data_IF_457132269881
#
_entry.id   IF_457132269881
#
_cell.length_a   1.000
_cell.length_b   1.000
_cell.length_c   1.000
_cell.angle_alpha   90.00
_cell.angle_beta   90.00
_cell.angle_gamma   90.00
#
_symmetry.space_group_name_H-M   'P 1'
#
loop_
_entity.id
_entity.type
_entity.pdbx_description
1 polymer ?
#
# COMPACT_ATOMS: atom_id res chain seq x y z
N UNK A 1 20.62 -21.94 -14.94
CA UNK A 1 21.28 -20.96 -13.66
C UNK A 1 20.52 -19.93 -14.23
N UNK A 2 20.27 -19.32 -13.42
CA UNK A 2 19.69 -17.42 -13.28
C UNK A 2 21.55 -16.95 -13.47
N UNK A 3 21.68 -15.63 -14.43
CA UNK A 3 22.74 -14.86 -14.24
C UNK A 3 23.22 -14.18 -12.33
N UNK A 4 23.58 -14.43 -12.29
CA UNK A 4 24.09 -13.89 -10.76
C UNK A 4 23.83 -12.11 -10.81
N UNK A 5 23.22 -12.16 -9.77
CA UNK A 5 23.00 -10.97 -9.22
C UNK A 5 21.68 -10.20 -9.72
N UNK A 6 20.84 -11.14 -10.84
CA UNK A 6 19.71 -11.00 -11.11
C UNK A 6 18.19 -10.92 -10.72
N UNK A 7 17.43 -10.36 -9.69
CA UNK A 7 16.38 -10.32 -9.04
C UNK A 7 15.10 -10.12 -9.66
N UNK A 8 14.21 -11.65 -9.78
CA UNK A 8 12.85 -11.37 -10.36
C UNK A 8 12.08 -10.50 -9.79
N UNK A 9 11.37 -9.84 -10.29
CA UNK A 9 10.31 -8.77 -10.19
C UNK A 9 9.60 -8.82 -9.75
N UNK A 10 8.74 -9.05 -8.61
CA UNK A 10 7.18 -9.37 -7.74
C UNK A 10 6.34 -9.04 -8.86
N UNK A 11 5.17 -9.61 -9.03
CA UNK A 11 3.67 -9.38 -9.38
C UNK A 11 3.07 -8.75 -8.59
N UNK A 12 3.43 -7.61 -8.52
CA UNK A 12 2.83 -5.95 -8.34
C UNK A 12 1.56 -5.84 -8.77
N UNK A 13 0.29 -5.56 -7.93
CA UNK A 13 -0.49 -4.55 -8.72
C UNK A 13 0.22 -3.26 -9.65
N UNK A 14 -0.80 -2.66 -10.21
CA UNK A 14 -0.45 -1.22 -10.16
C UNK A 14 -0.44 -0.32 -8.69
N UNK A 15 0.44 0.57 -8.80
CA UNK A 15 0.59 1.43 -7.55
C UNK A 15 2.05 1.92 -7.29
N UNK A 16 1.68 2.34 -5.91
CA UNK A 16 3.04 3.24 -5.55
C UNK A 16 4.13 2.37 -4.93
N UNK A 17 4.17 0.92 -4.80
CA UNK A 17 4.60 -0.24 -4.32
C UNK A 17 5.62 -0.67 -5.39
N UNK A 18 4.57 -0.59 -6.61
CA UNK A 18 5.44 -1.17 -7.70
C UNK A 18 6.30 0.39 -8.33
N UNK A 19 5.92 1.44 -8.55
CA UNK A 19 6.84 2.56 -8.62
C UNK A 19 8.15 2.13 -7.85
N UNK A 20 8.12 2.15 -6.54
CA UNK A 20 9.09 2.17 -5.73
C UNK A 20 9.97 0.67 -6.28
N UNK A 21 9.63 -0.23 -6.13
CA UNK A 21 9.98 -1.34 -7.05
C UNK A 21 10.58 -1.54 -8.57
N UNK A 22 10.09 -0.78 -9.09
CA UNK A 22 10.81 -0.47 -10.47
C UNK A 22 11.64 0.73 -10.65
N UNK A 23 11.77 1.04 -9.43
CA UNK A 23 13.18 2.28 -9.92
C UNK A 23 14.00 1.57 -8.66
N UNK A 24 13.80 0.67 -7.50
CA UNK A 24 14.95 0.42 -7.04
C UNK A 24 15.67 -1.03 -8.11
N UNK A 25 14.80 -1.60 -8.85
CA UNK A 25 15.26 -2.42 -9.88
C UNK A 25 16.45 -1.27 -11.48
N UNK A 26 15.86 -0.25 -11.27
CA UNK A 26 16.15 0.49 -12.12
C UNK A 26 17.58 0.82 -11.75
N UNK A 27 17.48 1.28 -10.63
CA UNK A 27 18.70 1.61 -9.95
C UNK A 27 20.01 0.13 -10.13
N UNK A 28 19.21 -0.44 -9.49
CA UNK A 28 20.00 -1.63 -9.10
C UNK A 28 20.76 -1.80 -10.72
N UNK A 29 19.38 -2.22 -11.97
CA UNK A 29 20.68 -2.24 -13.28
C UNK A 29 21.21 -1.37 -13.72
N UNK A 30 21.34 0.05 -13.17
CA UNK A 30 22.15 1.24 -13.88
C UNK A 30 23.36 0.73 -13.12
N UNK A 31 23.67 0.69 -11.83
CA UNK A 31 24.36 0.21 -10.86
C UNK A 31 25.26 -1.09 -11.40
N UNK A 32 25.13 -1.61 -12.70
CA UNK A 32 25.64 -3.06 -13.31
C UNK A 32 25.13 -4.06 -12.10
N UNK A 33 23.95 -4.58 -11.50
CA UNK A 33 23.30 -5.52 -11.02
C UNK A 33 24.70 -6.26 -9.86
N UNK A 34 24.74 -5.60 -8.98
CA UNK A 34 26.05 -6.30 -8.05
C UNK A 34 25.24 -7.86 -7.36
N UNK A 35 25.90 -8.87 -7.20
CA UNK A 35 25.29 -9.81 -6.42
C UNK A 35 24.58 -9.25 -5.16
N UNK A 36 23.67 -10.18 -4.31
CA UNK A 36 23.69 -10.22 -2.73
C UNK A 36 24.74 -9.77 -1.92
N UNK A 37 25.82 -11.19 -2.52
CA UNK A 37 27.21 -11.23 -1.65
C UNK A 37 28.24 -9.64 -1.90
N UNK A 38 27.98 -9.02 -2.57
CA UNK A 38 28.72 -7.72 -3.14
C UNK A 38 28.15 -7.00 -2.68
N UNK A 39 26.79 -6.71 -2.43
CA UNK A 39 26.11 -5.57 -1.43
C UNK A 39 25.78 -5.61 -0.25
N UNK A 40 25.52 -7.08 -0.13
CA UNK A 40 25.96 -7.69 1.77
C UNK A 40 27.44 -6.83 2.09
N UNK A 41 28.38 -6.88 1.46
CA UNK A 41 29.94 -7.25 1.84
C UNK A 41 30.11 -5.42 1.85
N UNK A 42 29.40 -4.54 1.02
CA UNK A 42 29.47 -3.17 0.63
C UNK A 42 28.75 -2.43 1.85
N UNK A 43 27.48 -3.01 2.64
CA UNK A 43 26.65 -2.55 3.61
C UNK A 43 27.52 -3.28 5.42
N UNK A 44 28.71 -4.11 5.07
CA UNK A 44 29.62 -3.94 6.14
C UNK A 44 28.45 -5.17 7.13
N UNK A 45 27.60 -6.03 6.45
CA UNK A 45 26.69 -6.84 6.74
C UNK A 45 25.84 -6.55 7.73
N UNK A 46 25.72 -5.04 8.00
CA UNK A 46 24.47 -4.54 8.58
C UNK A 46 23.40 -4.89 8.23
N UNK A 47 22.52 -5.09 7.14
CA UNK A 47 21.39 -5.63 6.56
C UNK A 47 21.48 -7.40 5.92
N UNK A 48 20.66 -7.91 6.60
CA UNK A 48 20.60 -9.50 6.41
C UNK A 48 20.68 -9.98 4.45
N UNK A 49 21.24 -10.85 4.30
CA UNK A 49 21.40 -11.39 2.83
C UNK A 49 19.54 -11.52 2.49
N UNK A 50 18.83 -11.89 3.56
CA UNK A 50 17.41 -12.23 3.13
C UNK A 50 16.63 -10.77 3.26
N UNK A 51 17.18 -9.84 3.94
CA UNK A 51 15.82 -8.53 3.85
C UNK A 51 16.63 -7.92 2.49
N UNK A 52 18.07 -7.90 2.10
CA UNK A 52 18.25 -7.23 0.69
C UNK A 52 17.73 -7.90 -0.29
N UNK A 53 17.12 -9.38 -0.27
CA UNK A 53 16.34 -9.89 -1.15
C UNK A 53 15.38 -10.00 -1.37
N UNK A 54 14.85 -9.71 0.13
CA UNK A 54 13.29 -9.82 0.33
C UNK A 54 12.85 -7.87 -0.54
N UNK A 55 13.62 -7.19 -0.44
CA UNK A 55 13.25 -5.89 -0.88
C UNK A 55 13.25 -5.74 -2.04
N UNK A 56 13.70 -6.75 -2.55
CA UNK A 56 13.95 -6.86 -4.29
C UNK A 56 12.61 -7.67 -4.76
N UNK A 57 12.39 -8.40 -4.29
CA UNK A 57 11.51 -9.77 -4.67
C UNK A 57 10.06 -9.98 -3.61
N UNK A 58 10.07 -9.79 -3.03
CA UNK A 58 9.03 -10.05 -1.84
C UNK A 58 7.78 -8.80 -2.25
N UNK A 59 6.50 -8.57 -2.38
CA UNK A 59 5.57 -8.14 -2.58
C UNK A 59 5.11 -7.31 -1.26
N UNK A 60 6.28 -6.90 -0.50
CA UNK A 60 6.05 -5.90 0.28
C UNK A 60 7.09 -4.82 0.86
N UNK A 61 6.41 -3.95 1.36
CA UNK A 61 7.18 -2.55 1.63
C UNK A 61 8.36 -2.72 2.41
N UNK A 62 9.88 -2.66 1.94
CA UNK A 62 10.94 -2.66 2.62
C UNK A 62 11.18 -2.12 3.43
N UNK A 63 11.52 -1.73 4.61
CA UNK A 63 11.54 -0.28 6.01
C UNK A 63 12.90 0.44 5.20
N UNK A 64 12.31 1.58 5.50
CA UNK A 64 13.13 2.92 5.07
C UNK A 64 14.59 2.87 5.41
N UNK A 65 15.14 1.94 6.07
CA UNK A 65 16.48 1.77 6.45
C UNK A 65 17.58 0.75 5.67
N UNK A 66 16.41 -0.08 5.05
CA UNK A 66 16.84 -1.03 4.10
C UNK A 66 17.18 -0.61 2.35
N UNK A 67 15.99 0.43 2.46
CA UNK A 67 16.22 1.17 1.29
C UNK A 67 17.16 2.21 0.96
N UNK A 68 17.61 3.22 1.99
CA UNK A 68 18.30 4.18 2.12
C UNK A 68 19.54 3.47 2.17
N UNK A 69 19.91 2.21 2.68
CA UNK A 69 21.47 1.30 2.55
C UNK A 69 21.35 0.97 0.72
N UNK A 70 20.00 0.74 0.63
CA UNK A 70 20.40 -0.04 -0.89
C UNK A 70 20.74 1.36 -1.38
N UNK A 71 20.05 2.38 -1.88
CA UNK A 71 20.64 3.61 -2.55
C UNK A 71 21.44 4.11 -2.40
N UNK A 72 22.56 4.10 -1.24
CA UNK A 72 23.50 4.48 -0.81
C UNK A 72 25.12 3.61 -1.88
N UNK A 73 24.25 2.21 -1.43
CA UNK A 73 25.34 1.41 -2.27
C UNK A 73 25.09 1.35 -3.72
N UNK A 74 24.04 1.41 -4.63
CA UNK A 74 23.46 1.65 -5.78
C UNK A 74 23.60 2.63 -6.59
N UNK A 75 23.32 4.11 -5.94
CA UNK A 75 23.95 5.01 -6.38
C UNK A 75 25.08 5.51 -6.23
N UNK A 76 26.18 4.80 -5.70
CA UNK A 76 27.56 4.98 -5.49
C UNK A 76 28.04 4.40 -6.59
N UNK A 77 27.73 3.48 -6.93
CA UNK A 77 27.91 2.40 -8.50
C UNK A 77 27.71 2.98 -9.85
N UNK A 78 25.83 3.37 -9.42
CA UNK A 78 25.77 3.95 -10.73
C UNK A 78 26.37 4.94 -11.82
N UNK A 79 26.87 4.84 -13.03
CA UNK A 79 27.61 5.81 -13.63
C UNK A 79 26.63 6.87 -13.85
N UNK A 80 27.33 8.22 -13.29
CA UNK A 80 26.63 9.77 -13.51
C UNK A 80 25.49 9.97 -11.90
N UNK A 81 25.19 9.25 -11.09
CA UNK A 81 24.72 9.49 -10.02
C UNK A 81 25.59 9.40 -9.14
N UNK A 82 24.74 10.39 -8.26
CA UNK A 82 25.05 10.21 -6.58
C UNK A 82 24.16 10.01 -5.76
N UNK A 83 24.58 9.19 -4.45
CA UNK A 83 23.36 8.85 -3.38
C UNK A 83 22.41 10.45 -3.04
N UNK A 84 22.88 11.38 -3.06
CA UNK A 84 22.50 12.90 -3.15
C UNK A 84 21.52 13.10 -3.71
N UNK A 85 21.40 12.97 -5.21
CA UNK A 85 20.76 12.97 -6.28
C UNK A 85 19.63 11.67 -6.08
N UNK A 86 19.83 10.47 -5.80
CA UNK A 86 18.60 9.36 -6.16
C UNK A 86 17.53 9.55 -4.58
N UNK A 87 18.12 9.94 -3.76
CA UNK A 87 17.57 9.50 -2.08
C UNK A 87 16.48 10.32 -2.02
N UNK A 88 16.12 11.78 -2.84
CA UNK A 88 14.94 12.20 -2.57
C UNK A 88 14.06 11.79 -3.21
N UNK A 89 14.22 11.03 -4.26
CA UNK A 89 13.02 10.58 -5.42
C UNK A 89 12.75 9.24 -5.03
N UNK A 90 13.82 8.26 -4.49
CA UNK A 90 13.07 7.24 -3.81
C UNK A 90 12.59 7.43 -2.24
N UNK A 91 12.90 8.17 -1.75
CA UNK A 91 12.32 8.90 -0.63
C UNK A 91 10.38 9.21 -0.56
N UNK A 92 10.26 10.27 -1.77
CA UNK A 92 9.04 10.51 -2.25
C UNK A 92 8.38 9.46 -2.46
N UNK A 93 8.81 8.44 -3.33
CA UNK A 93 8.21 6.68 -3.75
C UNK A 93 7.83 6.09 -2.60
N UNK A 94 8.75 5.79 -1.35
CA UNK A 94 8.95 5.26 -0.44
C UNK A 94 7.68 5.70 0.82
N UNK A 95 7.97 7.14 1.29
CA UNK A 95 6.37 7.82 1.86
C UNK A 95 5.17 7.63 0.95
N UNK A 96 5.05 7.22 -0.23
CA UNK A 96 3.76 7.26 -0.94
C UNK A 96 3.33 5.75 -1.18
N UNK A 97 4.14 4.84 -1.07
CA UNK A 97 3.89 3.51 -1.13
C UNK A 97 3.95 3.03 0.45
N UNK A 98 4.21 3.96 1.49
CA UNK A 98 3.92 3.64 3.06
C UNK A 98 2.74 3.89 3.89
N UNK A 99 2.38 5.19 2.55
CA UNK A 99 0.75 5.58 3.03
C UNK A 99 -0.14 4.88 2.22
N UNK A 100 -0.08 4.08 0.93
CA UNK A 100 -0.73 3.09 0.34
C UNK A 100 -0.96 1.99 1.04
N UNK A 101 0.30 1.44 1.82
CA UNK A 101 0.36 0.02 2.72
C UNK A 101 -0.37 0.28 3.51
N UNK A 102 -0.49 1.22 4.46
CA UNK A 102 -1.88 1.53 5.71
C UNK A 102 -2.95 1.28 4.88
N UNK A 103 -3.34 0.96 3.62
CA UNK A 103 -4.70 0.74 2.86
C UNK A 103 -4.75 -0.88 2.52
N UNK A 104 -3.02 -1.53 2.65
CA UNK A 104 -3.35 -3.03 2.11
C UNK A 104 -3.46 -4.12 2.85
N UNK A 105 -3.18 -3.57 4.51
CA UNK A 105 -3.37 -4.37 5.67
C UNK A 105 -3.75 -3.34 6.84
N UNK A 106 -4.83 -2.53 6.43
CA UNK A 106 -5.04 -1.68 7.92
C UNK A 106 -5.26 -2.53 8.82
N UNK A 107 -4.96 -1.23 9.95
CA UNK A 107 -5.41 -1.87 11.71
C UNK A 107 -6.99 -1.33 11.48
N UNK A 108 -7.69 -2.11 12.23
CA UNK A 108 -9.22 -1.72 12.53
C UNK A 108 -9.57 -0.14 12.58
N UNK A 109 -8.34 0.73 13.26
CA UNK A 109 -8.10 2.10 13.18
C UNK A 109 -8.21 2.72 11.92
N UNK A 110 -7.61 2.56 11.25
CA UNK A 110 -7.20 2.62 9.78
C UNK A 110 -8.06 2.70 9.10
N UNK A 111 -9.07 1.40 9.18
CA UNK A 111 -10.47 1.39 8.15
C UNK A 111 -11.64 1.81 8.31
N UNK A 112 -11.70 2.46 9.86
CA UNK A 112 -12.45 3.24 10.36
C UNK A 112 -12.19 5.01 10.01
N UNK A 113 -11.16 5.13 10.40
CA UNK A 113 -10.69 6.38 9.85
C UNK A 113 -10.99 6.39 8.26
N UNK A 114 -10.45 5.91 7.61
CA UNK A 114 -10.83 5.69 5.69
C UNK A 114 -12.14 5.81 5.56
N UNK A 115 -13.08 4.71 6.17
CA UNK A 115 -14.56 5.05 6.01
C UNK A 115 -15.35 6.08 6.52
N UNK A 116 -15.03 6.71 7.33
CA UNK A 116 -15.21 8.40 8.15
C UNK A 116 -14.83 9.23 7.25
N UNK A 117 -13.71 9.09 6.85
CA UNK A 117 -13.26 10.30 5.62
C UNK A 117 -13.48 10.15 4.38
N UNK A 118 -14.42 9.18 3.88
CA UNK A 118 -14.98 8.85 2.68
C UNK A 118 -16.23 9.25 2.86
N UNK A 119 -17.08 8.83 4.03
CA UNK A 119 -18.38 9.39 4.30
C UNK A 119 -18.29 10.84 3.99
N UNK A 120 -17.41 11.58 5.03
CA UNK A 120 -17.73 12.99 5.12
C UNK A 120 -16.67 13.96 4.26
N UNK A 121 -16.16 13.04 3.11
CA UNK A 121 -16.40 13.59 1.72
C UNK A 121 -17.29 13.33 0.76
N UNK A 122 -18.08 12.58 0.72
CA UNK A 122 -19.13 12.41 -0.23
C UNK A 122 -20.57 13.52 0.52
N UNK A 123 -20.57 13.51 1.67
CA UNK A 123 -21.89 14.17 2.28
C UNK A 123 -21.16 15.49 2.58
N UNK A 124 -20.23 15.79 1.90
CA UNK A 124 -19.64 17.26 3.03
C UNK A 124 -19.50 17.99 4.26
N UNK A 125 -19.48 16.70 4.66
CA UNK A 125 -19.73 17.33 6.08
C UNK A 125 -18.49 16.75 6.82
N UNK A 126 -18.22 17.60 8.24
CA UNK A 126 -16.82 17.22 8.88
C UNK A 126 -16.74 15.96 9.03
N UNK A 127 -15.54 15.13 9.60
CA UNK A 127 -15.47 14.11 10.04
C UNK A 127 -15.78 13.54 11.01
N UNK A 128 -16.18 14.85 12.29
CA UNK A 128 -16.55 14.35 13.55
C UNK A 128 -17.86 13.80 13.34
N UNK A 129 -18.67 14.35 12.58
CA UNK A 129 -20.33 14.61 12.83
C UNK A 129 -20.48 13.28 12.25
N UNK A 130 -19.55 12.35 11.22
CA UNK A 130 -19.28 10.67 11.02
C UNK A 130 -19.39 10.56 11.83
N UNK A 131 -18.06 10.67 12.63
CA UNK A 131 -17.73 9.61 14.06
C UNK A 131 -18.32 9.53 15.18
N UNK A 132 -19.57 11.19 15.86
CA UNK A 132 -20.85 10.67 16.04
C UNK A 132 -22.26 9.99 16.07
N UNK A 133 -21.85 9.51 14.44
CA UNK A 133 -23.18 8.60 13.87
C UNK A 133 -22.58 7.16 13.80
N UNK A 134 -21.66 6.73 14.09
CA UNK A 134 -20.80 5.23 13.88
C UNK A 134 -22.17 4.44 14.42
N UNK A 135 -22.74 4.71 15.27
CA UNK A 135 -23.77 3.36 16.01
C UNK A 135 -25.23 3.90 15.52
N UNK A 136 -25.38 4.65 15.18
CA UNK A 136 -27.02 5.23 14.55
C UNK A 136 -27.31 5.05 13.12
N UNK A 137 -28.05 4.92 12.61
CA UNK A 137 -28.79 4.32 11.50
C UNK A 137 -28.22 5.57 10.66
N UNK A 138 -27.64 5.53 9.87
CA UNK A 138 -27.48 6.38 8.60
C UNK A 138 -28.14 7.45 7.96
N UNK A 139 -29.80 6.29 7.55
CA UNK A 139 -30.82 7.22 7.24
C UNK A 139 -31.58 8.03 8.06
N UNK A 140 -31.34 8.25 9.50
CA UNK A 140 -32.22 8.80 10.31
C UNK A 140 -30.89 10.19 10.78
N UNK A 141 -29.72 9.61 10.62
CA UNK A 141 -28.87 11.19 11.36
C UNK A 141 -28.05 11.92 10.32
N UNK A 142 -27.62 11.21 9.14
CA UNK A 142 -27.19 12.18 8.16
C UNK A 142 -28.28 12.55 6.83
N UNK A 143 -28.15 13.99 7.33
CA UNK A 143 -28.79 14.46 6.02
C UNK A 143 -28.19 14.63 4.94
N UNK A 144 -29.00 14.20 3.85
CA UNK A 144 -28.53 13.55 2.35
C UNK A 144 -28.00 12.53 2.27
N UNK A 145 -27.56 11.75 3.39
CA UNK A 145 -27.49 9.90 2.96
C UNK A 145 -28.72 9.12 2.60
N UNK A 146 -28.07 8.55 1.47
CA UNK A 146 -29.33 7.88 0.33
C UNK A 146 -28.41 6.67 0.00
N UNK A 147 -29.29 5.80 -0.36
CA UNK A 147 -28.16 4.76 -1.10
C UNK A 147 -27.32 4.45 -2.16
N UNK A 148 -27.16 5.65 -2.56
CA UNK A 148 -26.58 6.12 -3.99
C UNK A 148 -25.10 6.55 -3.13
N UNK A 149 -25.24 7.15 -2.37
CA UNK A 149 -24.29 7.86 -1.15
C UNK A 149 -23.83 6.70 -1.07
N UNK A 150 -24.25 5.84 -0.39
CA UNK A 150 -23.58 4.34 0.10
C UNK A 150 -23.16 3.51 -1.11
N UNK A 151 -23.44 3.63 -2.09
CA UNK A 151 -22.94 2.95 -3.16
C UNK A 151 -21.73 3.43 -3.58
N UNK A 152 -21.59 5.14 -3.58
CA UNK A 152 -20.16 6.04 -4.13
C UNK A 152 -19.02 5.01 -2.91
N UNK A 153 -19.66 5.31 -0.94
CA UNK A 153 -19.23 5.18 -0.57
C UNK A 153 -17.92 3.35 -0.23
N UNK A 154 -19.17 2.43 -0.74
CA UNK A 154 -18.49 1.38 -1.26
C UNK A 154 -17.45 0.70 -2.12
N UNK A 155 -18.10 1.89 -3.54
CA UNK A 155 -16.51 1.54 -4.38
C UNK A 155 -15.37 2.53 -4.35
N UNK A 156 -15.68 3.25 -3.52
CA UNK A 156 -14.55 4.33 -3.16
C UNK A 156 -13.70 3.11 -2.27
N UNK A 157 -14.27 2.23 -1.15
CA UNK A 157 -13.38 1.88 -0.59
C UNK A 157 -13.03 0.55 -0.98
N UNK A 158 -14.05 0.22 -1.87
CA UNK A 158 -12.72 -1.09 -2.81
C UNK A 158 -11.72 -0.29 -3.86
N UNK A 159 -12.15 0.44 -3.84
CA UNK A 159 -10.86 1.06 -4.78
C UNK A 159 -9.53 1.90 -3.43
N UNK A 160 -10.01 2.47 -2.74
CA UNK A 160 -8.92 2.48 -0.97
C UNK A 160 -8.12 1.54 -1.13
N UNK A 161 -8.64 0.10 -0.48
CA UNK A 161 -8.39 -0.96 -0.01
C UNK A 161 -7.66 -2.13 -1.32
N UNK A 162 -7.97 -2.18 -2.52
CA UNK A 162 -7.95 -2.60 -3.60
C UNK A 162 -8.78 -4.41 -3.45
N UNK A 163 -9.58 -3.98 -3.16
CA UNK A 163 -10.91 -5.26 -2.78
C UNK A 163 -11.55 -5.32 -4.69
N UNK A 164 -12.14 -6.53 -4.84
CA UNK A 164 -12.18 -6.60 -6.47
C UNK A 164 -13.69 -5.94 -6.35
N UNK A 165 -14.12 -5.12 -7.24
CA UNK A 165 -15.57 -4.83 -7.13
C UNK A 165 -16.31 -6.14 -7.05
N UNK A 166 -17.75 -6.06 -6.06
CA UNK A 166 -18.53 -6.60 -5.28
C UNK A 166 -18.41 -7.60 -4.13
N UNK A 167 -16.90 -7.49 -3.69
CA UNK A 167 -16.23 -7.78 -2.22
C UNK A 167 -17.01 -7.09 -1.01
N UNK A 168 -17.57 -6.57 -1.24
CA UNK A 168 -17.89 -5.38 -0.20
C UNK A 168 -19.59 -5.12 -0.36
N UNK A 169 -20.48 -5.71 -1.73
CA UNK A 169 -21.54 -5.84 -1.89
C UNK A 169 -22.42 -6.11 -0.52
N UNK A 170 -22.14 -6.88 0.59
CA UNK A 170 -23.06 -6.83 1.75
C UNK A 170 -22.97 -5.77 2.79
N UNK A 171 -22.02 -4.80 2.05
CA UNK A 171 -22.41 -3.05 2.96
C UNK A 171 -22.98 -2.14 2.19
N UNK A 172 -23.52 -2.46 1.62
CA UNK A 172 -25.03 -1.97 0.34
C UNK A 172 -25.90 -2.16 1.39
N UNK A 173 -26.06 -2.97 2.37
CA UNK A 173 -27.19 -3.00 3.19
C UNK A 173 -27.11 -2.97 4.83
N UNK A 174 -25.73 -2.16 5.01
CA UNK A 174 -24.94 -1.56 6.47
C UNK A 174 -26.33 -0.60 6.53
N UNK A 175 -26.90 -0.48 7.94
CA UNK A 175 -27.69 0.21 8.67
C UNK A 175 -26.83 1.38 9.53
N UNK A 176 -25.99 0.73 9.73
CA UNK A 176 -24.72 1.74 10.27
C UNK A 176 -23.38 2.02 9.84
N UNK A 177 -22.39 3.16 10.16
CA UNK A 177 -21.14 3.34 9.90
C UNK A 177 -20.37 2.24 10.47
N UNK A 178 -20.64 1.75 11.57
CA UNK A 178 -20.07 0.73 12.19
C UNK A 178 -19.89 -0.83 11.61
N UNK A 179 -20.93 -0.89 10.77
CA UNK A 179 -21.49 -2.32 10.04
C UNK A 179 -20.45 -2.29 8.37
N UNK A 180 -20.40 -0.90 8.47
CA UNK A 180 -19.53 -0.61 7.09
C UNK A 180 -18.35 -1.11 7.56
N UNK A 181 -17.83 -0.51 8.56
CA UNK A 181 -16.20 -0.92 9.41
C UNK A 181 -15.97 -2.07 8.91
N UNK A 182 -17.03 -2.76 9.94
CA UNK A 182 -17.26 -4.54 10.03
C UNK A 182 -17.55 -5.60 8.80
N UNK A 183 -17.50 -5.07 7.76
CA UNK A 183 -17.82 -5.51 6.75
C UNK A 183 -16.40 -4.83 5.88
N UNK A 184 -15.88 -4.14 6.10
CA UNK A 184 -14.78 -3.62 5.42
C UNK A 184 -13.62 -4.77 5.79
N UNK A 185 -13.67 -4.74 7.58
CA UNK A 185 -12.42 -5.63 7.93
C UNK A 185 -12.66 -7.55 7.56
N UNK A 186 -14.30 -7.55 7.53
CA UNK A 186 -13.75 -8.46 7.25
C UNK A 186 -13.58 -9.45 5.37
N UNK A 187 -14.08 -8.35 4.33
CA UNK A 187 -13.06 -8.07 2.86
C UNK A 187 -11.77 -8.02 3.13
N UNK A 188 -10.86 -7.72 3.82
CA UNK A 188 -9.84 -7.62 3.81
C UNK A 188 -9.11 -8.73 4.30
N UNK A 189 -9.59 -9.33 5.50
CA UNK A 189 -9.49 -11.01 6.20
C UNK A 189 -9.77 -12.27 5.01
N UNK A 190 -10.91 -11.80 4.50
CA UNK A 190 -11.32 -13.13 3.27
C UNK A 190 -9.83 -13.28 2.54
N UNK A 191 -9.05 -14.59 2.17
CA UNK A 191 -8.50 -14.60 0.83
C UNK A 191 -9.49 -14.72 0.10
N UNK A 192 -8.44 -13.92 -0.84
CA UNK A 192 -9.28 -13.51 -2.21
C UNK A 192 -9.23 -14.30 -2.87
N UNK A 193 -10.96 -14.96 -2.73
CA UNK A 193 -11.27 -15.96 -3.38
C UNK A 193 -11.07 -15.89 -4.74
N UNK A 194 -10.04 -17.04 -5.50
CA UNK A 194 -9.47 -17.40 -6.82
C UNK A 194 -10.64 -17.44 -7.52
N UNK A 195 -10.51 -17.22 -8.70
CA UNK A 195 -11.71 -17.36 -9.48
C UNK A 195 -12.16 -18.45 -10.04
N UNK A 196 -13.23 -19.14 -9.71
CA UNK A 196 -14.17 -20.61 -9.35
C UNK A 196 -14.40 -20.79 -10.95
N UNK A 197 -13.31 -21.71 -11.32
CA UNK A 197 -13.69 -22.54 -12.95
C UNK A 197 -15.21 -23.00 -13.03
#
# INVERSE_FOLDING_TARGET
MGVPGQFKKPSLPAGRLRDLNDALHALHLIAGQPSLETMHRLLQKRISRTRLHDAFTEPRLPPWDTVDALVEILATRAPGRTPQEVLPEVHALWVLASQQRSLLNPSGREVQDEVIATFAQLLEIRPREVEAAMDVSMLDYLEGFDSYVLLQVVGALERCFNLKAGELDDAHYAETIREVVALTLLALEAPSKGPTE
#
